data_IF_211573293712
#
_entry.id   IF_211573293712
#
_cell.length_a   1.000
_cell.length_b   1.000
_cell.length_c   1.000
_cell.angle_alpha   90.00
_cell.angle_beta   90.00
_cell.angle_gamma   90.00
#
_symmetry.space_group_name_H-M   'P 1'
#
loop_
_entity.id
_entity.type
_entity.pdbx_description
1 polymer ?
#
# COMPACT_ATOMS: atom_id res chain seq x y z
N UNK A 1 37.34 10.50 82.10
CA UNK A 1 37.12 9.27 80.96
C UNK A 1 37.89 10.44 79.36
N UNK A 2 38.65 10.07 79.01
CA UNK A 2 39.05 11.06 77.71
C UNK A 2 39.11 9.01 77.20
N UNK A 3 38.70 8.77 75.79
CA UNK A 3 38.37 7.83 75.02
C UNK A 3 39.70 7.89 74.10
N UNK A 4 40.81 7.52 73.99
CA UNK A 4 41.78 7.33 73.60
C UNK A 4 41.76 6.65 71.87
N UNK A 5 41.69 7.20 71.04
CA UNK A 5 41.88 6.71 69.37
C UNK A 5 42.79 5.59 68.86
N UNK A 6 42.24 4.94 68.65
CA UNK A 6 42.79 3.72 68.41
C UNK A 6 43.83 3.37 66.95
N UNK A 7 44.38 3.71 66.46
CA UNK A 7 45.31 2.58 65.16
C UNK A 7 46.36 4.19 64.71
N UNK A 8 47.36 3.73 64.11
CA UNK A 8 48.48 4.73 62.70
C UNK A 8 46.95 5.05 61.38
N UNK A 9 45.92 5.11 61.87
CA UNK A 9 45.45 5.78 60.54
C UNK A 9 44.40 6.95 60.47
N UNK A 10 44.99 7.90 60.86
CA UNK A 10 43.85 9.27 61.19
C UNK A 10 43.76 10.11 60.49
N UNK A 11 42.72 9.79 59.16
CA UNK A 11 41.75 10.04 58.37
C UNK A 11 43.07 11.64 58.30
N UNK A 12 43.46 11.41 56.84
CA UNK A 12 43.34 12.71 56.20
C UNK A 12 42.39 12.65 55.29
N UNK A 13 41.61 13.72 55.08
CA UNK A 13 40.92 13.79 54.35
C UNK A 13 41.21 13.64 53.41
N UNK A 14 41.23 12.43 52.02
CA UNK A 14 41.24 12.52 50.59
C UNK A 14 39.98 13.08 49.98
N UNK A 15 40.07 14.35 49.71
CA UNK A 15 39.09 15.33 48.89
C UNK A 15 39.30 14.81 47.53
N UNK A 16 39.24 13.79 47.25
CA UNK A 16 38.50 13.52 45.46
C UNK A 16 37.84 14.28 45.12
N UNK A 17 38.35 16.16 44.55
CA UNK A 17 37.76 16.52 44.13
C UNK A 17 37.79 15.65 42.64
N UNK A 18 36.53 14.93 42.23
CA UNK A 18 36.05 14.76 40.86
C UNK A 18 36.39 15.86 40.42
N UNK A 19 37.67 16.47 39.00
CA UNK A 19 37.75 17.21 38.28
C UNK A 19 36.50 16.65 37.07
N UNK A 20 35.57 17.67 37.06
CA UNK A 20 34.56 17.77 35.86
C UNK A 20 35.51 17.72 34.50
N UNK A 21 34.50 16.31 33.71
CA UNK A 21 35.39 15.81 32.47
C UNK A 21 35.73 17.35 31.58
N UNK A 22 36.79 17.51 30.90
CA UNK A 22 36.91 18.86 30.50
C UNK A 22 36.19 18.77 29.37
N UNK A 23 35.65 19.60 28.71
CA UNK A 23 34.74 19.72 27.64
C UNK A 23 35.43 19.61 26.39
N UNK A 24 34.92 19.35 25.71
CA UNK A 24 34.89 18.62 24.26
C UNK A 24 35.50 19.75 23.36
N UNK A 25 36.29 19.64 23.58
CA UNK A 25 37.44 20.49 22.44
C UNK A 25 36.40 20.80 21.17
N UNK A 26 36.89 22.03 20.49
CA UNK A 26 35.94 22.17 18.96
C UNK A 26 37.01 21.76 18.11
N UNK A 27 36.53 21.25 16.75
CA UNK A 27 37.10 20.67 15.83
C UNK A 27 38.55 21.24 15.85
N UNK A 28 38.78 22.85 15.79
CA UNK A 28 39.59 23.31 15.49
C UNK A 28 40.97 23.38 16.69
N UNK A 29 40.22 22.87 17.86
CA UNK A 29 41.35 23.45 19.12
C UNK A 29 41.86 21.70 19.00
N UNK A 30 40.76 20.70 18.85
CA UNK A 30 41.00 19.14 18.57
C UNK A 30 42.69 19.30 17.80
N UNK A 31 42.37 20.03 16.70
CA UNK A 31 43.73 19.74 15.35
C UNK A 31 44.67 20.50 15.92
N UNK A 32 44.14 21.57 16.45
CA UNK A 32 45.27 22.32 17.40
C UNK A 32 46.96 20.84 17.86
N UNK A 33 45.59 20.63 19.14
CA UNK A 33 46.31 20.28 20.30
C UNK A 33 46.99 18.35 19.87
N UNK A 34 45.79 17.95 18.85
CA UNK A 34 46.68 16.77 17.96
C UNK A 34 47.92 17.21 17.21
N UNK A 35 48.22 18.08 16.43
CA UNK A 35 49.18 18.76 15.91
C UNK A 35 50.28 19.01 16.99
N UNK A 36 50.47 19.48 18.19
CA UNK A 36 51.22 19.95 19.62
C UNK A 36 51.46 18.34 20.25
N UNK A 37 51.11 17.59 19.98
CA UNK A 37 51.03 16.08 20.78
C UNK A 37 51.45 15.43 19.71
N UNK A 38 51.40 15.53 18.47
CA UNK A 38 52.50 14.82 17.72
C UNK A 38 53.85 15.41 17.75
N UNK A 39 53.71 16.10 17.52
CA UNK A 39 55.35 16.93 17.77
C UNK A 39 55.91 16.86 18.85
N UNK A 40 55.35 17.14 19.96
CA UNK A 40 55.84 16.29 21.25
C UNK A 40 56.68 15.47 21.20
N UNK A 41 55.47 13.83 20.89
CA UNK A 41 55.98 12.50 20.81
C UNK A 41 56.51 12.04 19.74
N UNK A 42 56.55 12.68 18.69
CA UNK A 42 57.47 12.22 17.40
C UNK A 42 58.66 11.85 17.57
N UNK A 43 59.22 12.58 18.70
CA UNK A 43 60.98 11.98 18.76
C UNK A 43 61.21 11.04 19.88
N UNK A 44 60.03 10.47 20.25
CA UNK A 44 59.68 9.33 21.30
C UNK A 44 59.84 8.18 20.86
N UNK A 45 59.14 8.33 19.75
CA UNK A 45 58.67 7.04 18.84
C UNK A 45 59.67 6.64 17.76
N UNK A 46 59.73 5.24 17.63
CA UNK A 46 60.93 4.68 16.58
C UNK A 46 60.43 5.31 15.11
N UNK A 47 61.28 5.30 14.29
CA UNK A 47 60.92 5.29 12.89
C UNK A 47 60.80 4.40 11.95
N UNK A 48 59.92 5.34 11.76
CA UNK A 48 58.48 3.87 10.46
C UNK A 48 59.44 3.11 9.21
N UNK A 49 59.60 2.00 9.17
CA UNK A 49 60.34 1.18 8.51
C UNK A 49 59.40 1.01 7.00
N UNK A 50 60.27 0.79 6.05
CA UNK A 50 59.37 0.69 4.52
C UNK A 50 59.50 -0.52 4.19
N UNK A 51 60.18 -1.38 5.03
CA UNK A 51 60.54 -2.80 4.71
C UNK A 51 60.48 -3.77 5.74
N UNK A 52 60.27 -5.40 4.80
CA UNK A 52 60.21 -6.45 5.57
C UNK A 52 61.73 -7.16 5.46
N UNK A 53 61.91 -8.39 6.64
CA UNK A 53 62.42 -9.33 6.59
C UNK A 53 61.44 -10.66 5.41
N UNK A 54 61.42 -10.92 4.35
CA UNK A 54 60.78 -12.65 3.73
C UNK A 54 62.00 -13.56 3.97
N UNK A 55 61.50 -14.69 4.96
CA UNK A 55 61.61 -15.74 5.09
C UNK A 55 61.38 -16.95 4.47
N UNK A 56 62.21 -18.55 4.07
CA UNK A 56 61.74 -19.31 3.45
C UNK A 56 60.15 -20.11 4.28
N UNK A 57 59.92 -19.97 5.17
CA UNK A 57 58.83 -20.73 5.93
C UNK A 57 57.48 -19.72 5.48
N UNK A 58 57.39 -19.22 4.52
CA UNK A 58 56.50 -17.90 4.18
C UNK A 58 55.90 -17.27 5.17
N UNK A 59 56.88 -16.91 6.07
CA UNK A 59 56.35 -15.36 6.87
C UNK A 59 57.43 -13.95 6.34
N UNK A 60 57.37 -13.19 6.45
CA UNK A 60 57.74 -11.89 6.87
C UNK A 60 58.02 -11.38 8.26
N UNK A 61 59.06 -10.89 8.29
CA UNK A 61 59.53 -9.60 9.87
C UNK A 61 59.41 -9.06 9.71
N UNK A 62 58.94 -8.03 10.68
CA UNK A 62 58.94 -6.40 11.01
C UNK A 62 59.79 -5.96 11.95
N UNK A 63 60.69 -5.95 11.72
CA UNK A 63 61.55 -5.36 13.32
C UNK A 63 61.01 -4.58 14.47
N UNK A 64 60.30 -3.48 13.21
CA UNK A 64 59.60 -2.04 14.10
C UNK A 64 58.26 -1.87 13.49
N UNK A 65 57.67 -0.81 13.87
CA UNK A 65 56.46 -0.33 13.13
C UNK A 65 56.97 -0.19 11.60
N UNK A 66 55.54 -0.33 10.49
CA UNK A 66 55.79 -0.39 9.26
C UNK A 66 55.55 1.12 9.37
N UNK A 67 55.76 1.71 7.50
CA UNK A 67 54.65 2.51 7.20
C UNK A 67 53.88 2.24 7.03
N UNK A 68 52.78 3.41 6.92
CA UNK A 68 51.32 2.82 6.83
C UNK A 68 51.01 2.14 5.44
N UNK A 69 51.48 2.71 4.34
CA UNK A 69 51.05 1.67 2.89
C UNK A 69 51.55 0.55 3.05
N UNK A 70 52.87 0.09 3.61
CA UNK A 70 53.03 -1.05 3.80
C UNK A 70 52.40 -2.10 4.56
N UNK A 71 52.04 -1.64 5.80
CA UNK A 71 51.63 -2.77 6.97
C UNK A 71 50.08 -2.82 6.33
N UNK A 72 49.28 -1.82 5.57
CA UNK A 72 48.19 -1.81 5.19
C UNK A 72 47.79 -2.84 4.09
N UNK A 73 49.23 -3.01 3.26
CA UNK A 73 49.20 -4.23 1.97
C UNK A 73 49.44 -5.40 2.69
N UNK A 74 50.65 -5.68 3.52
CA UNK A 74 50.66 -6.66 4.46
C UNK A 74 49.32 -7.21 5.11
N UNK A 75 48.70 -6.63 5.58
CA UNK A 75 47.16 -6.86 6.73
C UNK A 75 46.72 -7.56 5.81
N UNK A 76 46.38 -7.07 4.23
CA UNK A 76 45.66 -7.99 3.38
C UNK A 76 46.18 -9.16 2.80
N UNK A 77 47.64 -8.81 2.57
CA UNK A 77 48.36 -10.24 2.00
C UNK A 77 48.97 -11.10 2.79
N UNK A 78 49.06 -10.97 4.14
CA UNK A 78 49.32 -12.04 4.79
C UNK A 78 48.47 -11.82 6.38
N UNK A 79 48.81 -12.90 6.95
CA UNK A 79 48.11 -12.78 8.46
C UNK A 79 48.94 -12.41 9.67
N UNK A 80 48.60 -12.09 10.70
CA UNK A 80 49.74 -11.56 11.86
C UNK A 80 50.00 -12.19 12.22
N UNK A 81 50.69 -13.22 13.06
CA UNK A 81 50.68 -14.27 13.56
C UNK A 81 51.35 -13.77 14.75
N UNK A 82 51.86 -12.86 15.22
CA UNK A 82 52.82 -12.31 16.18
C UNK A 82 52.74 -10.69 16.51
N UNK A 83 52.09 -9.62 16.86
CA UNK A 83 52.99 -8.57 17.37
C UNK A 83 53.64 -8.08 18.46
N UNK A 84 54.85 -9.06 18.95
CA UNK A 84 55.63 -8.77 19.68
C UNK A 84 56.72 -8.07 19.54
N UNK A 85 57.85 -7.79 19.85
CA UNK A 85 58.72 -6.53 19.40
C UNK A 85 59.12 -6.78 18.00
N UNK A 86 58.81 -7.85 17.19
CA UNK A 86 58.77 -7.95 16.03
C UNK A 86 57.38 -8.23 15.73
N UNK A 87 56.66 -8.00 14.41
CA UNK A 87 55.25 -8.18 13.70
C UNK A 87 55.60 -9.71 12.74
N UNK A 88 55.36 -10.25 12.80
CA UNK A 88 55.38 -11.78 11.92
C UNK A 88 53.92 -11.55 11.83
N UNK A 89 54.25 -11.53 9.81
CA UNK A 89 53.12 -11.66 8.75
C UNK A 89 53.56 -13.44 8.28
N UNK A 90 52.60 -14.44 8.45
CA UNK A 90 52.15 -15.37 7.64
C UNK A 90 51.49 -15.53 6.28
N UNK A 91 52.41 -15.36 5.10
CA UNK A 91 51.62 -15.67 3.97
C UNK A 91 50.91 -17.00 3.72
N UNK A 92 49.55 -17.35 3.28
CA UNK A 92 48.56 -18.38 3.54
C UNK A 92 47.89 -18.43 1.98
N UNK A 93 47.63 -19.30 1.30
CA UNK A 93 46.88 -19.12 0.12
C UNK A 93 45.56 -18.34 0.60
N UNK A 94 44.82 -18.06 1.59
CA UNK A 94 43.36 -17.75 1.74
C UNK A 94 43.96 -15.85 1.58
N UNK A 95 45.17 -15.47 2.32
CA UNK A 95 45.72 -14.33 2.58
C UNK A 95 46.02 -13.72 1.28
N UNK A 96 46.36 -14.54 0.20
CA UNK A 96 46.91 -13.96 -1.02
C UNK A 96 45.83 -14.09 -2.09
N UNK A 97 44.97 -14.86 -1.85
CA UNK A 97 43.41 -14.63 -2.66
C UNK A 97 42.64 -13.50 -1.89
N UNK A 98 42.65 -13.01 -0.67
CA UNK A 98 42.07 -11.90 -0.46
C UNK A 98 42.76 -10.99 -0.75
N UNK A 99 44.08 -10.59 -1.26
CA UNK A 99 44.85 -9.56 -2.40
C UNK A 99 44.72 -9.46 -3.13
N UNK A 100 44.07 -10.34 -4.01
CA UNK A 100 43.49 -10.57 -5.63
C UNK A 100 42.32 -10.58 -5.58
N UNK A 101 41.89 -10.95 -5.08
CA UNK A 101 39.70 -10.18 -4.68
C UNK A 101 39.52 -9.01 -4.30
N UNK A 102 40.59 -8.06 -3.89
CA UNK A 102 40.92 -6.74 -3.49
C UNK A 102 41.42 -6.15 -4.60
N UNK A 103 41.75 -6.81 -6.11
CA UNK A 103 42.10 -6.08 -7.20
C UNK A 103 43.50 -6.28 -7.65
N UNK A 104 44.23 -6.91 -7.01
CA UNK A 104 46.02 -6.67 -6.98
C UNK A 104 45.99 -7.79 -8.14
N UNK A 105 47.06 -7.91 -8.97
CA UNK A 105 47.23 -9.20 -9.78
C UNK A 105 49.05 -9.79 -9.39
N UNK A 106 49.31 -10.72 -9.61
CA UNK A 106 50.30 -11.49 -9.48
C UNK A 106 51.66 -10.86 -9.82
N UNK A 107 51.70 -9.97 -10.85
CA UNK A 107 52.80 -8.81 -11.14
C UNK A 107 52.74 -7.92 -9.95
N UNK A 108 51.82 -7.31 -9.26
CA UNK A 108 51.79 -6.31 -8.80
C UNK A 108 52.27 -6.32 -7.21
N UNK A 109 52.10 -7.90 -6.80
CA UNK A 109 52.30 -8.45 -5.47
C UNK A 109 53.68 -9.29 -5.79
N UNK A 110 54.38 -9.10 -6.42
CA UNK A 110 56.33 -9.48 -6.79
C UNK A 110 56.77 -8.60 -6.71
N UNK A 111 55.87 -7.52 -7.51
CA UNK A 111 56.89 -6.22 -7.87
C UNK A 111 56.76 -5.33 -6.15
N UNK A 112 55.54 -5.55 -5.66
CA UNK A 112 55.93 -4.70 -4.06
C UNK A 112 56.65 -5.77 -3.44
N UNK A 113 56.64 -6.97 -3.20
CA UNK A 113 57.20 -7.51 -2.17
C UNK A 113 59.04 -7.25 -2.40
N UNK A 114 59.66 -7.82 -3.85
CA UNK A 114 60.27 -7.14 -4.59
C UNK A 114 61.12 -5.62 -3.89
N UNK A 115 60.04 -4.93 -3.66
CA UNK A 115 60.26 -3.33 -3.44
C UNK A 115 60.53 -3.23 -1.92
N UNK A 116 59.59 -4.07 -1.29
CA UNK A 116 59.63 -3.70 0.22
C UNK A 116 60.19 -4.18 0.80
N UNK A 117 61.30 -5.49 0.53
CA UNK A 117 61.54 -6.74 0.87
C UNK A 117 63.40 -6.46 1.32
N UNK A 118 64.03 -6.46 2.50
CA UNK A 118 65.88 -6.25 2.46
C UNK A 118 66.66 -7.78 1.87
N UNK A 119 65.07 -8.48 2.14
CA UNK A 119 66.00 -10.15 1.03
C UNK A 119 65.55 -10.48 0.41
N UNK A 120 66.14 -11.18 -0.81
CA UNK A 120 65.32 -12.04 -1.64
C UNK A 120 63.90 -12.93 -1.56
N UNK A 121 63.03 -12.42 -2.55
CA UNK A 121 61.57 -13.12 -2.29
C UNK A 121 61.54 -14.42 -2.44
N UNK A 122 61.39 -14.91 -1.37
CA UNK A 122 61.87 -16.72 -1.38
C UNK A 122 61.03 -17.79 -2.43
N UNK A 123 61.56 -18.48 -3.31
CA UNK A 123 60.67 -19.23 -4.15
C UNK A 123 59.65 -19.72 -3.94
N UNK A 124 59.10 -20.33 -2.75
CA UNK A 124 58.39 -20.99 -1.90
C UNK A 124 56.79 -20.04 -2.05
N UNK A 125 57.24 -18.70 -1.70
CA UNK A 125 56.54 -17.42 -1.76
C UNK A 125 56.00 -17.31 -2.76
N UNK A 126 57.00 -16.90 -4.03
CA UNK A 126 56.57 -16.63 -5.49
C UNK A 126 55.88 -17.75 -5.82
N UNK A 127 55.73 -19.35 -5.72
CA UNK A 127 55.12 -20.44 -6.19
C UNK A 127 53.51 -20.18 -5.77
N UNK A 128 53.43 -19.72 -4.24
CA UNK A 128 52.37 -19.58 -3.49
C UNK A 128 51.26 -18.38 -4.31
N UNK A 129 52.18 -17.43 -4.81
CA UNK A 129 51.30 -16.28 -5.64
C UNK A 129 50.77 -16.66 -6.81
N UNK A 130 51.98 -17.15 -7.65
CA UNK A 130 51.61 -17.31 -8.80
C UNK A 130 50.10 -18.82 -8.91
N UNK A 131 50.57 -19.66 -8.33
CA UNK A 131 49.54 -20.63 -7.92
C UNK A 131 47.93 -20.49 -7.52
N UNK A 132 47.81 -19.79 -6.66
CA UNK A 132 46.66 -18.84 -6.31
C UNK A 132 46.42 -17.87 -7.44
N UNK A 133 47.14 -16.81 -7.63
CA UNK A 133 46.64 -16.08 -9.00
C UNK A 133 46.23 -16.71 -11.00
N UNK A 134 46.42 -18.34 -10.75
CA UNK A 134 46.40 -19.21 -11.54
C UNK A 134 44.98 -19.55 -11.24
N UNK A 135 44.53 -20.14 -10.12
CA UNK A 135 43.33 -20.55 -9.23
C UNK A 135 42.30 -19.55 -9.32
N UNK A 136 42.96 -18.07 -9.49
CA UNK A 136 41.65 -17.13 -8.83
C UNK A 136 41.17 -16.88 -10.17
N UNK A 137 40.00 -16.56 -10.02
CA UNK A 137 39.15 -16.14 -11.00
C UNK A 137 38.56 -16.85 -12.60
N UNK A 138 39.01 -18.43 -12.03
CA UNK A 138 38.29 -19.25 -13.01
C UNK A 138 36.82 -19.37 -12.98
N UNK A 139 36.13 -19.44 -11.86
CA UNK A 139 34.45 -19.09 -11.40
C UNK A 139 34.44 -17.85 -11.49
N UNK A 140 33.55 -17.47 -12.37
CA UNK A 140 32.93 -15.97 -12.58
C UNK A 140 31.15 -16.54 -12.22
N UNK A 141 31.06 -15.61 -11.09
CA UNK A 141 29.55 -14.68 -10.71
C UNK A 141 28.63 -13.89 -11.08
N UNK A 142 27.74 -13.75 -12.18
CA UNK A 142 27.06 -12.73 -12.29
C UNK A 142 25.72 -12.61 -12.11
N UNK A 143 24.97 -11.82 -11.96
CA UNK A 143 23.78 -11.62 -12.06
C UNK A 143 22.68 -11.62 -12.99
N UNK A 144 21.85 -12.65 -13.23
CA UNK A 144 21.14 -12.95 -14.33
C UNK A 144 19.64 -13.20 -13.48
N UNK A 145 18.48 -12.16 -14.17
CA UNK A 145 17.65 -12.04 -13.52
C UNK A 145 16.37 -12.71 -14.48
N UNK A 146 16.77 -13.40 -15.71
CA UNK A 146 16.12 -14.30 -16.07
C UNK A 146 16.87 -14.84 -17.28
N UNK A 147 16.67 -15.86 -17.83
CA UNK A 147 17.41 -16.88 -18.95
C UNK A 147 16.49 -16.58 -20.25
N UNK A 148 17.08 -16.99 -21.32
CA UNK A 148 16.03 -17.77 -22.83
C UNK A 148 16.83 -18.43 -22.98
N UNK A 149 16.38 -19.87 -22.91
CA UNK A 149 16.67 -21.60 -23.87
C UNK A 149 16.17 -21.25 -24.95
N UNK A 150 16.88 -22.09 -26.05
CA UNK A 150 16.13 -22.27 -27.24
C UNK A 150 17.05 -23.77 -28.15
N UNK A 151 16.93 -24.33 -28.09
CA UNK A 151 17.92 -25.24 -29.25
C UNK A 151 18.15 -24.76 -30.34
N UNK A 152 17.73 -24.09 -31.23
CA UNK A 152 18.31 -22.97 -32.03
C UNK A 152 19.14 -21.78 -32.06
N UNK A 153 20.77 -22.10 -32.48
CA UNK A 153 21.71 -21.38 -31.62
C UNK A 153 21.26 -20.20 -32.48
N UNK A 154 21.02 -20.37 -33.94
CA UNK A 154 20.74 -19.28 -34.91
C UNK A 154 19.38 -18.39 -34.43
N UNK A 155 18.70 -19.09 -33.77
CA UNK A 155 17.47 -17.84 -33.16
C UNK A 155 18.12 -16.86 -32.14
N UNK A 156 18.80 -17.08 -31.15
CA UNK A 156 19.58 -16.45 -30.47
C UNK A 156 20.37 -15.89 -31.28
N UNK A 157 21.06 -16.00 -31.60
CA UNK A 157 21.91 -14.70 -32.85
C UNK A 157 21.11 -14.18 -33.39
N UNK A 158 20.30 -14.28 -33.99
CA UNK A 158 19.26 -13.29 -34.26
C UNK A 158 18.09 -12.35 -33.48
N UNK A 159 18.01 -12.79 -32.04
CA UNK A 159 17.47 -11.71 -31.12
C UNK A 159 18.64 -11.42 -30.58
N UNK A 160 19.79 -11.59 -30.54
CA UNK A 160 21.08 -10.83 -30.04
C UNK A 160 21.99 -9.73 -30.94
N UNK A 161 21.12 -9.83 -32.03
CA UNK A 161 21.69 -9.18 -33.42
C UNK A 161 20.67 -7.41 -33.47
N UNK A 162 19.34 -7.81 -33.05
CA UNK A 162 17.89 -7.10 -33.18
C UNK A 162 18.24 -5.94 -31.86
N UNK A 163 18.18 -4.81 -32.74
CA UNK A 163 18.33 -3.76 -31.58
C UNK A 163 17.22 -3.32 -30.82
N UNK A 164 16.40 -3.90 -30.48
CA UNK A 164 15.06 -3.50 -30.00
C UNK A 164 15.28 -4.88 -28.79
N UNK A 165 16.36 -5.56 -28.94
CA UNK A 165 16.67 -6.40 -27.73
C UNK A 165 17.75 -5.33 -26.54
N UNK A 166 18.44 -3.96 -26.89
CA UNK A 166 18.95 -3.81 -26.26
C UNK A 166 18.45 -3.14 -24.96
N UNK A 167 16.95 -3.49 -24.39
CA UNK A 167 16.58 -2.78 -23.66
C UNK A 167 17.11 -4.53 -22.51
N UNK A 168 16.82 -5.03 -23.27
CA UNK A 168 16.98 -6.79 -22.09
C UNK A 168 18.12 -7.13 -21.71
N UNK A 169 19.52 -6.50 -22.27
CA UNK A 169 20.53 -6.36 -21.53
C UNK A 169 21.19 -8.15 -21.42
N UNK A 170 20.56 -8.97 -22.94
CA UNK A 170 20.88 -9.86 -23.25
C UNK A 170 22.57 -10.25 -23.24
N UNK A 171 22.98 -11.69 -22.94
CA UNK A 171 24.49 -12.05 -22.93
C UNK A 171 24.53 -13.33 -22.78
N UNK A 172 24.92 -13.82 -24.18
CA UNK A 172 25.03 -15.21 -24.35
C UNK A 172 26.22 -15.79 -23.12
N UNK A 173 25.24 -16.73 -22.44
CA UNK A 173 25.95 -17.86 -21.57
C UNK A 173 26.66 -19.29 -22.10
N UNK A 174 25.52 -19.57 -23.36
CA UNK A 174 26.03 -21.08 -24.08
C UNK A 174 25.04 -20.64 -25.31
N UNK A 175 25.81 -21.71 -26.06
CA UNK A 175 25.28 -21.81 -27.72
C UNK A 175 23.38 -21.97 -27.80
N UNK A 176 23.27 -22.20 -26.68
CA UNK A 176 21.62 -22.29 -26.43
C UNK A 176 21.04 -21.74 -25.19
N UNK A 177 21.73 -21.12 -24.59
CA UNK A 177 21.31 -20.28 -23.63
C UNK A 177 21.86 -18.43 -23.79
N UNK A 178 20.84 -17.76 -23.38
CA UNK A 178 21.15 -15.97 -23.04
C UNK A 178 20.71 -16.05 -22.10
N UNK A 179 21.85 -15.06 -20.97
CA UNK A 179 20.87 -14.33 -19.32
C UNK A 179 20.96 -13.21 -19.73
N UNK A 180 19.50 -12.61 -19.31
CA UNK A 180 18.83 -11.33 -19.21
C UNK A 180 18.91 -10.64 -18.02
N UNK A 181 19.25 -9.37 -17.92
CA UNK A 181 19.06 -8.04 -16.41
C UNK A 181 17.74 -7.91 -16.28
N UNK A 182 17.03 -7.87 -17.21
CA UNK A 182 15.53 -7.47 -17.35
C UNK A 182 14.77 -9.00 -16.23
N UNK A 183 13.79 -8.56 -15.70
CA UNK A 183 12.81 -9.94 -14.88
C UNK A 183 12.62 -10.13 -15.68
N UNK A 184 11.67 -11.76 -15.48
CA UNK A 184 11.37 -12.24 -16.80
C UNK A 184 9.84 -12.14 -17.22
N UNK A 185 9.40 -11.32 -16.83
CA UNK A 185 7.89 -10.96 -17.19
C UNK A 185 8.07 -10.18 -18.40
N UNK A 186 8.88 -8.89 -17.54
CA UNK A 186 10.17 -7.87 -18.80
C UNK A 186 10.45 -8.67 -20.28
N UNK A 187 11.01 -9.83 -19.88
CA UNK A 187 12.01 -10.68 -20.90
C UNK A 187 11.22 -10.93 -21.96
N UNK A 188 9.72 -11.70 -21.39
CA UNK A 188 8.39 -12.44 -22.01
C UNK A 188 8.23 -11.40 -23.15
N UNK A 189 7.44 -9.61 -22.43
CA UNK A 189 7.36 -9.17 -22.99
C UNK A 189 7.82 -8.74 -24.45
N UNK A 190 9.19 -8.30 -23.97
CA UNK A 190 9.90 -7.66 -24.47
C UNK A 190 10.50 -8.77 -25.89
N UNK A 191 10.45 -10.14 -25.72
CA UNK A 191 10.62 -11.38 -26.59
C UNK A 191 9.36 -10.98 -27.44
N UNK A 192 7.98 -11.11 -26.88
CA UNK A 192 6.67 -11.01 -28.25
C UNK A 192 7.05 -9.29 -28.85
N UNK A 193 7.27 -8.50 -28.22
CA UNK A 193 6.89 -7.75 -28.96
C UNK A 193 7.72 -7.58 -30.42
N UNK A 194 9.11 -8.14 -30.10
CA UNK A 194 10.44 -8.57 -31.08
C UNK A 194 9.64 -9.82 -32.47
N UNK A 195 8.51 -10.09 -32.16
CA UNK A 195 7.63 -11.23 -32.71
C UNK A 195 7.64 -12.75 -33.02
N UNK A 196 8.90 -13.15 -31.56
CA UNK A 196 9.18 -14.33 -31.04
C UNK A 196 7.57 -14.86 -30.15
N UNK A 197 7.67 -15.97 -30.24
CA UNK A 197 6.52 -16.93 -29.16
C UNK A 197 7.29 -17.13 -28.04
N UNK A 198 7.85 -17.06 -26.88
CA UNK A 198 8.43 -17.17 -25.95
C UNK A 198 7.81 -18.07 -24.85
N UNK A 199 7.63 -19.40 -24.58
CA UNK A 199 7.32 -19.60 -23.50
C UNK A 199 7.83 -19.34 -22.02
N UNK A 200 6.84 -19.32 -20.93
CA UNK A 200 7.83 -19.41 -19.45
C UNK A 200 8.09 -20.60 -19.18
N UNK A 201 9.19 -20.24 -18.49
CA UNK A 201 9.35 -22.01 -17.58
C UNK A 201 9.44 -21.39 -16.25
N UNK A 202 9.11 -22.50 -15.24
CA UNK A 202 8.93 -22.48 -13.83
C UNK A 202 10.26 -22.50 -13.12
N UNK A 203 10.57 -22.63 -12.11
CA UNK A 203 11.90 -22.89 -11.69
C UNK A 203 12.30 -23.92 -11.43
N UNK A 204 11.73 -24.69 -11.60
CA UNK A 204 11.95 -26.28 -12.00
C UNK A 204 12.73 -26.63 -13.33
N UNK A 205 12.56 -25.24 -14.49
CA UNK A 205 12.28 -25.40 -15.52
C UNK A 205 11.22 -26.07 -16.77
N UNK A 206 10.41 -26.69 -16.02
CA UNK A 206 9.02 -26.54 -16.86
C UNK A 206 8.17 -26.17 -17.19
N UNK A 207 7.90 -25.93 -18.91
CA UNK A 207 7.35 -25.02 -19.40
C UNK A 207 5.80 -24.45 -18.74
N UNK A 208 5.46 -23.73 -18.16
CA UNK A 208 4.22 -22.63 -17.68
C UNK A 208 3.41 -22.59 -18.66
N UNK A 209 2.38 -23.36 -19.06
CA UNK A 209 1.45 -22.95 -19.96
C UNK A 209 0.59 -21.54 -19.01
N UNK A 210 0.72 -20.56 -19.13
CA UNK A 210 -0.10 -19.41 -18.79
C UNK A 210 -1.55 -19.68 -19.59
N UNK A 211 -2.33 -20.23 -19.24
CA UNK A 211 -3.77 -19.54 -19.95
C UNK A 211 -4.12 -18.47 -19.58
N UNK A 212 -4.67 -17.80 -20.71
CA UNK A 212 -4.57 -16.61 -20.46
C UNK A 212 -6.43 -16.28 -19.18
N UNK A 213 -6.09 -16.07 -17.96
CA UNK A 213 -7.85 -15.75 -17.29
C UNK A 213 -8.71 -15.60 -18.35
N UNK A 214 -9.59 -16.22 -18.46
CA UNK A 214 -10.78 -16.00 -19.09
C UNK A 214 -11.51 -14.80 -17.79
N UNK A 215 -11.28 -13.19 -18.34
CA UNK A 215 -12.10 -12.14 -17.49
C UNK A 215 -13.69 -12.90 -16.87
N UNK A 216 -13.49 -13.69 -15.99
CA UNK A 216 -15.03 -14.34 -15.72
C UNK A 216 -15.22 -13.22 -14.89
N UNK A 217 -16.86 -12.66 -14.98
CA UNK A 217 -17.56 -11.64 -14.62
C UNK A 217 -17.55 -12.55 -13.09
N UNK A 218 -17.84 -11.49 -12.19
CA UNK A 218 -17.86 -12.16 -10.19
C UNK A 218 -19.76 -12.93 -10.25
N UNK A 219 -19.80 -13.81 -9.81
CA UNK A 219 -20.87 -14.05 -9.23
C UNK A 219 -21.59 -13.16 -8.84
N UNK A 220 -22.77 -13.32 -9.72
CA UNK A 220 -23.58 -11.25 -9.44
C UNK A 220 -24.76 -12.25 -8.23
N UNK A 221 -24.36 -11.56 -7.24
CA UNK A 221 -25.17 -11.88 -5.98
C UNK A 221 -26.70 -11.62 -6.68
N UNK A 222 -27.97 -12.05 -5.96
CA UNK A 222 -29.36 -11.81 -6.12
C UNK A 222 -29.48 -10.62 -5.23
N UNK A 223 -30.49 -9.56 -5.74
CA UNK A 223 -30.80 -8.81 -4.78
C UNK A 223 -31.65 -9.03 -3.31
N UNK A 224 -31.39 -8.57 -2.69
CA UNK A 224 -32.13 -8.54 -1.21
C UNK A 224 -33.33 -8.44 -1.66
N UNK A 225 -34.90 -9.18 -1.05
CA UNK A 225 -35.93 -8.78 -1.30
C UNK A 225 -36.53 -7.43 -0.40
N UNK A 226 -36.88 -6.10 -1.17
CA UNK A 226 -37.77 -5.72 -0.15
C UNK A 226 -38.93 -6.17 0.51
N UNK A 227 -39.38 -5.85 1.38
CA UNK A 227 -40.48 -6.55 2.32
C UNK A 227 -41.36 -5.60 1.36
N UNK A 228 -42.51 -5.99 0.94
CA UNK A 228 -43.69 -5.44 -0.03
C UNK A 228 -44.74 -4.78 1.51
N UNK A 229 -44.83 -3.65 1.63
CA UNK A 229 -45.69 -3.32 2.76
C UNK A 229 -45.49 -1.87 3.46
N UNK A 230 -46.85 -0.88 4.07
CA UNK A 230 -46.19 0.16 3.71
C UNK A 230 -45.96 0.12 5.61
N UNK A 231 -44.81 1.16 6.09
CA UNK A 231 -44.11 1.16 6.91
C UNK A 231 -45.16 0.85 7.93
N UNK A 232 -44.61 0.27 9.34
CA UNK A 232 -45.45 0.02 10.49
C UNK A 232 -45.73 1.69 10.99
N UNK A 233 -47.06 1.79 11.65
CA UNK A 233 -47.64 2.64 12.02
C UNK A 233 -46.80 3.33 13.09
N UNK A 234 -46.58 4.48 13.22
CA UNK A 234 -46.21 5.17 14.30
C UNK A 234 -47.13 5.53 15.83
N UNK A 235 -46.89 5.36 16.93
CA UNK A 235 -47.66 5.70 18.12
C UNK A 235 -48.29 6.47 18.00
N UNK A 236 -48.33 7.42 17.28
CA UNK A 236 -49.27 8.36 17.14
C UNK A 236 -50.48 8.33 16.38
N UNK A 237 -50.49 7.28 15.38
CA UNK A 237 -51.69 7.19 14.29
C UNK A 237 -51.81 6.25 15.47
N UNK A 238 -51.35 4.85 15.92
CA UNK A 238 -52.39 3.76 16.69
C UNK A 238 -52.98 4.82 17.62
N UNK A 239 -52.56 5.82 18.81
CA UNK A 239 -53.25 6.55 19.45
C UNK A 239 -54.64 7.47 18.85
N UNK A 240 -53.94 8.60 17.68
CA UNK A 240 -55.26 8.42 16.97
C UNK A 240 -56.33 7.29 16.91
N UNK A 241 -55.92 6.40 16.19
CA UNK A 241 -56.89 5.31 15.69
C UNK A 241 -57.69 4.57 17.07
N UNK A 242 -57.01 4.79 18.52
CA UNK A 242 -57.84 4.37 19.52
C UNK A 242 -59.15 5.06 19.72
N UNK A 243 -58.42 6.60 19.82
CA UNK A 243 -59.59 7.67 20.36
C UNK A 243 -60.75 7.26 19.08
N UNK A 244 -60.34 7.50 18.07
CA UNK A 244 -61.95 7.41 16.61
C UNK A 244 -62.45 6.34 17.23
N UNK A 245 -61.86 5.11 17.49
CA UNK A 245 -62.65 3.64 18.20
C UNK A 245 -63.53 4.08 19.29
N UNK A 246 -62.95 4.85 20.35
CA UNK A 246 -63.41 5.01 21.84
C UNK A 246 -64.91 5.95 21.33
N UNK A 247 -64.33 6.90 20.59
CA UNK A 247 -65.40 8.31 20.08
C UNK A 247 -66.63 7.25 19.14
N UNK A 248 -66.53 6.44 18.27
CA UNK A 248 -67.71 5.19 18.13
C UNK A 248 -68.49 4.66 18.92
N UNK A 249 -67.54 4.48 19.77
CA UNK A 249 -68.59 3.38 20.71
C UNK A 249 -69.38 4.40 21.79
N UNK A 250 -68.61 5.66 21.99
CA UNK A 250 -69.74 6.34 22.51
C UNK A 250 -70.96 6.90 21.79
N UNK A 251 -70.88 7.36 20.48
CA UNK A 251 -71.83 7.94 19.69
C UNK A 251 -73.13 6.18 19.27
N UNK A 252 -72.61 5.30 19.38
CA UNK A 252 -73.73 4.09 19.46
C UNK A 252 -74.13 4.17 20.76
N UNK A 253 -73.64 4.43 21.81
CA UNK A 253 -74.94 3.94 23.19
C UNK A 253 -75.62 5.08 22.96
N UNK A 254 -75.18 5.99 22.91
CA UNK A 254 -76.09 7.35 23.15
C UNK A 254 -77.66 6.99 21.90
N UNK A 255 -78.82 7.10 22.82
CA UNK A 255 -80.07 6.55 21.78
C UNK A 255 -80.60 7.71 21.17
N UNK A 256 -80.43 7.68 19.93
CA UNK A 256 -81.02 8.83 18.90
C UNK A 256 -82.37 8.08 18.38
N UNK A 257 -83.56 9.37 18.60
CA UNK A 257 -84.42 9.04 18.56
C UNK A 257 -85.41 8.15 17.16
N UNK A 258 -85.91 7.47 16.87
CA UNK A 258 -86.24 7.04 15.24
C UNK A 258 -87.46 7.77 14.72
N UNK A 259 -87.34 8.46 13.83
CA UNK A 259 -88.30 8.53 12.59
C UNK A 259 -87.43 7.98 11.06
N UNK A 260 -88.23 7.49 10.62
CA UNK A 260 -89.32 6.91 10.29
C UNK A 260 -89.18 7.65 8.67
N UNK A 261 -89.01 7.41 7.91
CA UNK A 261 -89.71 7.38 6.35
C UNK A 261 -88.47 8.05 5.56
N UNK A 262 -87.76 7.50 4.50
CA UNK A 262 -87.46 7.91 3.34
C UNK A 262 -87.42 7.04 2.02
N UNK A 263 -88.60 6.60 1.30
CA UNK A 263 -88.52 6.52 0.19
C UNK A 263 -89.53 7.88 -0.66
N UNK A 264 -88.30 8.57 -1.45
CA UNK A 264 -88.62 9.68 -2.40
C UNK A 264 -88.51 10.72 -2.13
N UNK A 265 -87.19 11.46 -2.08
CA UNK A 265 -87.34 13.03 -2.73
C UNK A 265 -85.66 13.36 -3.24
N UNK A 266 -85.50 13.16 -4.43
CA UNK A 266 -84.49 13.59 -5.16
C UNK A 266 -83.97 14.79 -4.84
N UNK A 267 -82.03 15.08 -5.32
CA UNK A 267 -81.39 16.24 -4.73
C UNK A 267 -80.75 16.33 -3.80
N UNK A 268 -79.34 15.46 -4.73
CA UNK A 268 -77.93 15.97 -4.26
C UNK A 268 -77.26 15.72 -5.32
N UNK A 269 -77.93 15.84 -6.63
CA UNK A 269 -76.67 16.45 -7.90
C UNK A 269 -76.11 17.24 -8.15
N UNK A 270 -74.98 17.03 -8.02
CA UNK A 270 -73.66 18.62 -7.60
C UNK A 270 -74.18 19.33 -9.01
N UNK A 271 -73.39 20.45 -9.00
CA UNK A 271 -73.64 21.72 -9.87
C UNK A 271 -73.37 21.17 -11.00
N UNK A 272 -73.10 21.39 -12.32
CA UNK A 272 -72.22 21.01 -13.19
C UNK A 272 -71.64 22.28 -13.50
N UNK A 273 -69.83 22.30 -13.44
CA UNK A 273 -69.77 23.25 -13.60
C UNK A 273 -68.86 23.15 -14.82
N UNK A 274 -67.80 24.39 -15.27
CA UNK A 274 -67.05 24.63 -16.19
C UNK A 274 -65.66 23.78 -15.90
N UNK A 275 -64.90 23.41 -17.27
CA UNK A 275 -63.71 22.75 -16.80
C UNK A 275 -62.25 24.10 -16.02
N UNK A 276 -63.01 25.39 -16.47
CA UNK A 276 -61.89 26.26 -15.71
C UNK A 276 -62.65 26.50 -13.96
N UNK A 277 -63.27 26.74 -13.71
CA UNK A 277 -64.10 26.54 -12.64
C UNK A 277 -63.89 25.35 -11.77
N UNK A 278 -64.11 24.29 -12.45
CA UNK A 278 -63.27 22.81 -11.81
C UNK A 278 -61.90 23.09 -10.91
N UNK A 279 -60.92 23.37 -12.54
CA UNK A 279 -59.90 23.78 -11.98
C UNK A 279 -59.33 24.57 -10.69
N UNK A 280 -60.01 25.63 -11.23
CA UNK A 280 -59.98 26.77 -10.00
C UNK A 280 -60.43 26.28 -8.49
N UNK A 281 -61.37 25.82 -8.33
CA UNK A 281 -62.05 25.32 -7.13
C UNK A 281 -61.11 24.16 -6.85
N UNK A 282 -60.38 23.11 -7.73
CA UNK A 282 -59.75 21.66 -7.23
C UNK A 282 -58.32 22.72 -7.04
N UNK A 283 -57.82 23.44 -7.36
CA UNK A 283 -56.46 24.52 -6.66
C UNK A 283 -56.89 25.02 -5.41
N UNK A 284 -57.95 25.92 -5.35
CA UNK A 284 -58.51 26.70 -4.27
C UNK A 284 -58.34 25.37 -2.78
N UNK A 285 -58.60 24.28 -3.03
CA UNK A 285 -59.06 22.98 -2.08
C UNK A 285 -58.11 22.31 -1.76
N UNK A 286 -56.73 22.69 -2.78
CA UNK A 286 -55.13 22.17 -2.67
C UNK A 286 -54.38 22.93 -1.34
N UNK A 287 -55.19 24.55 -1.42
CA UNK A 287 -54.15 25.01 -0.71
C UNK A 287 -54.67 25.26 0.64
N UNK A 288 -55.98 25.19 0.77
CA UNK A 288 -57.09 25.21 2.06
C UNK A 288 -57.00 23.94 2.73
N UNK A 289 -56.96 22.66 2.16
CA UNK A 289 -56.61 21.49 2.10
C UNK A 289 -57.75 20.71 2.72
N UNK A 290 -59.56 21.58 2.06
CA UNK A 290 -60.57 21.13 2.44
C UNK A 290 -60.92 20.08 1.66
N UNK A 291 -61.98 19.22 1.57
CA UNK A 291 -62.48 17.77 0.76
C UNK A 291 -63.67 18.91 0.42
N UNK A 292 -63.69 18.17 -1.06
CA UNK A 292 -64.48 18.54 -2.60
C UNK A 292 -65.30 17.37 -2.26
N UNK A 293 -66.48 17.46 -3.27
CA UNK A 293 -67.55 16.86 -3.50
C UNK A 293 -67.61 16.93 -5.16
N UNK A 294 -67.41 15.77 -5.57
CA UNK A 294 -67.21 16.01 -7.05
C UNK A 294 -68.03 14.41 -7.89
N UNK A 295 -68.99 15.07 -8.91
CA UNK A 295 -68.80 14.11 -10.01
C UNK A 295 -68.28 13.55 -10.93
N UNK A 296 -67.58 12.08 -11.03
CA UNK A 296 -66.90 11.79 -11.82
C UNK A 296 -67.40 10.50 -12.54
N UNK A 297 -66.49 10.70 -13.76
CA UNK A 297 -67.27 9.58 -15.09
C UNK A 297 -66.23 8.72 -15.44
N UNK A 298 -66.15 7.41 -14.84
CA UNK A 298 -64.89 6.50 -15.44
C UNK A 298 -64.70 6.46 -16.94
N UNK A 299 -63.56 5.34 -17.16
CA UNK A 299 -63.74 4.90 -18.61
C UNK A 299 -64.97 4.09 -19.35
N UNK A 300 -66.01 3.27 -18.58
CA UNK A 300 -66.97 2.94 -18.70
C UNK A 300 -68.09 3.89 -19.47
N UNK A 301 -68.28 5.19 -19.19
CA UNK A 301 -69.35 6.32 -19.08
C UNK A 301 -70.15 5.87 -18.06
N UNK A 302 -69.72 5.68 -16.40
CA UNK A 302 -70.72 5.33 -15.36
C UNK A 302 -70.11 6.43 -14.43
N UNK A 303 -71.35 7.48 -14.11
CA UNK A 303 -71.25 8.03 -13.22
C UNK A 303 -71.66 8.24 -12.09
N UNK A 304 -70.55 8.49 -11.47
CA UNK A 304 -70.56 8.54 -9.95
C UNK A 304 -69.82 9.32 -8.93
N UNK A 305 -70.65 9.90 -7.55
CA UNK A 305 -70.15 10.95 -7.00
C UNK A 305 -69.22 10.52 -6.35
N UNK A 306 -67.78 11.38 -5.28
CA UNK A 306 -66.98 11.42 -4.84
C UNK A 306 -66.74 12.25 -3.79
N UNK A 307 -66.30 12.07 -2.62
CA UNK A 307 -65.90 13.37 -2.04
C UNK A 307 -63.94 13.18 -2.06
N UNK A 308 -63.55 14.01 -2.27
CA UNK A 308 -62.07 13.90 -1.99
C UNK A 308 -61.34 15.16 -1.57
N UNK A 309 -60.43 14.84 -0.86
CA UNK A 309 -59.82 15.55 -0.42
C UNK A 309 -58.33 15.91 -1.44
N UNK A 310 -58.18 17.09 -2.51
CA UNK A 310 -57.14 16.94 -3.28
C UNK A 310 -55.60 17.52 -2.92
N UNK A 311 -54.99 16.75 -3.28
CA UNK A 311 -53.72 17.22 -2.71
C UNK A 311 -52.49 17.49 -4.13
N UNK A 312 -52.57 17.52 -4.83
CA UNK A 312 -52.02 18.11 -5.93
C UNK A 312 -52.70 18.03 -8.00
N UNK A 313 -52.90 19.16 -8.13
CA UNK A 313 -53.54 19.64 -9.38
C UNK A 313 -52.32 19.83 -10.75
N UNK A 314 -51.94 18.97 -11.34
CA UNK A 314 -50.65 19.02 -12.75
C UNK A 314 -51.25 18.48 -13.76
N UNK A 315 -51.10 19.24 -15.08
CA UNK A 315 -51.20 18.33 -16.22
C UNK A 315 -52.26 18.01 -16.30
N UNK A 316 -53.38 18.89 -16.18
CA UNK A 316 -54.95 18.13 -16.43
C UNK A 316 -55.38 17.18 -15.72
N UNK A 317 -55.05 16.65 -14.66
CA UNK A 317 -55.46 15.55 -13.54
C UNK A 317 -55.03 16.24 -11.98
N UNK A 318 -55.99 15.88 -11.24
CA UNK A 318 -55.71 15.63 -10.13
C UNK A 318 -55.55 14.59 -9.25
N UNK A 319 -54.58 14.38 -8.36
CA UNK A 319 -54.47 13.25 -7.43
C UNK A 319 -54.86 13.66 -6.00
N UNK A 320 -55.81 13.03 -6.01
CA UNK A 320 -56.44 13.22 -3.92
C UNK A 320 -56.49 12.03 -3.97
N UNK A 321 -56.90 11.99 -2.26
CA UNK A 321 -57.19 11.27 -1.56
C UNK A 321 -58.75 10.80 -1.23
N UNK A 322 -59.21 9.87 -1.90
CA UNK A 322 -60.82 9.71 -2.17
C UNK A 322 -61.17 8.72 -0.89
N UNK A 323 -62.05 10.03 -0.80
CA UNK A 323 -62.91 9.23 1.16
C UNK A 323 -63.86 8.01 0.63
N UNK A 324 -64.42 8.15 -0.35
CA UNK A 324 -65.33 7.16 -0.91
C UNK A 324 -65.08 5.58 -1.11
N UNK A 325 -63.76 5.92 -1.23
CA UNK A 325 -62.88 4.80 -1.81
C UNK A 325 -61.55 4.04 -0.71
N UNK A 326 -61.22 5.12 0.05
CA UNK A 326 -60.24 5.07 1.29
C UNK A 326 -58.60 5.03 0.80
N UNK A 327 -58.39 5.76 -0.77
CA UNK A 327 -57.21 5.40 -1.09
C UNK A 327 -57.16 6.85 -2.19
N UNK A 328 -55.62 6.75 -2.41
CA UNK A 328 -55.54 7.91 -3.36
C UNK A 328 -55.71 7.74 -4.70
N UNK A 329 -56.02 8.38 -5.25
CA UNK A 329 -55.94 8.12 -6.58
C UNK A 329 -55.77 9.57 -7.86
N UNK A 330 -56.11 8.95 -9.05
CA UNK A 330 -55.58 10.52 -9.65
C UNK A 330 -57.00 10.26 -10.80
N UNK A 331 -57.32 11.65 -10.83
CA UNK A 331 -58.71 11.79 -11.53
C UNK A 331 -58.07 12.56 -12.78
N UNK A 332 -58.43 12.52 -14.08
CA UNK A 332 -58.48 13.84 -15.03
C UNK A 332 -59.48 14.34 -14.86
N UNK A 333 -59.25 15.76 -14.81
CA UNK A 333 -59.92 16.59 -14.41
C UNK A 333 -61.43 16.48 -16.01
N UNK A 334 -61.26 16.34 -16.88
CA UNK A 334 -61.52 16.51 -18.28
C UNK A 334 -63.61 15.60 -17.96
N UNK A 335 -63.16 14.53 -17.17
CA UNK A 335 -63.84 13.85 -16.87
C UNK A 335 -64.63 14.08 -15.10
N UNK A 336 -64.65 14.84 -14.56
CA UNK A 336 -65.10 15.64 -13.62
C UNK A 336 -66.63 16.45 -14.24
N UNK A 337 -67.37 15.59 -13.84
CA UNK A 337 -68.78 16.62 -14.15
C UNK A 337 -69.17 17.57 -13.39
N UNK A 338 -68.81 17.84 -12.35
CA UNK A 338 -69.07 19.16 -11.24
C UNK A 338 -68.17 18.99 -10.30
N UNK A 339 -68.15 20.25 -9.31
CA UNK A 339 -67.50 20.18 -7.84
C UNK A 339 -68.43 21.66 -7.40
N UNK A 340 -68.55 20.67 -5.61
CA UNK A 340 -69.06 21.64 -4.77
C UNK A 340 -68.09 21.38 -3.39
N UNK A 341 -68.05 22.65 -3.12
CA UNK A 341 -67.18 22.77 -1.51
C UNK A 341 -68.41 22.06 -0.30
N UNK A 342 -67.86 21.10 0.26
CA UNK A 342 -68.87 20.56 1.29
C UNK A 342 -68.94 21.54 2.43
N UNK A 343 -70.01 22.42 3.03
CA UNK A 343 -70.31 22.68 3.77
C UNK A 343 -69.75 22.72 5.29
N UNK A 344 -68.71 23.18 5.71
CA UNK A 344 -68.49 22.80 7.09
C UNK A 344 -69.48 22.73 7.96
N UNK A 345 -69.98 21.34 8.42
CA UNK A 345 -70.66 20.85 9.99
C UNK A 345 -70.30 21.82 11.38
N UNK A 346 -70.80 22.55 11.64
CA UNK A 346 -70.08 23.38 12.79
C UNK A 346 -71.19 22.74 14.10
N UNK A 347 -69.69 22.35 14.68
CA UNK A 347 -69.63 20.85 15.52
C UNK A 347 -69.82 20.09 15.78
#
# INVERSE_FOLDING_TARGET
>A
MAEEPVGPGDKLPVHHRRTPPPEPLSSTEQAVATAAAARLLAPLLPEPLDHVLLQADLTAVAPGPLRRPLADMLGVLAEVESKGGATVYRFTPGSVRRALDAGRSASDLHAFLAEHSRTPVPQPLAYLIDDVARRHGHLRVGAASAYVRCDDDAMLNEILADKRAAGLRLRRLAPTVLAAQADPAALLEGLRAMGFAPAAESAEGDVLITRADAHRTPPRTAPEPVPDGPPTPDATLLAAAIRAIRAGDLASTTPRRPSANAGAVTGGELPRTTSAETLATMQAAVLTGEAVWIGYVNAEGAASQRVIAPVRVEGGFVTAYDHTADEVRTYPLHRITGVAELADDQA
#
